data_IF_484977425956
#
_entry.id   IF_484977425956
#
_cell.length_a   1.000
_cell.length_b   1.000
_cell.length_c   1.000
_cell.angle_alpha   90.00
_cell.angle_beta   90.00
_cell.angle_gamma   90.00
#
_symmetry.space_group_name_H-M   'P 1'
#
loop_
_entity.id
_entity.type
_entity.pdbx_description
1 polymer ?
#
# COMPACT_ATOMS: atom_id res chain seq x y z
N UNK A 1 16.41 -14.15 23.24
CA UNK A 1 15.78 -15.64 24.16
C UNK A 1 14.33 -15.46 24.00
N UNK A 2 14.05 -16.87 23.38
CA UNK A 2 12.29 -17.09 23.24
C UNK A 2 12.02 -17.43 24.68
N UNK A 3 11.09 -16.64 25.74
CA UNK A 3 10.55 -17.09 26.69
C UNK A 3 9.12 -17.04 26.05
N UNK A 4 8.69 -17.70 26.09
CA UNK A 4 7.36 -18.00 25.84
C UNK A 4 6.23 -17.57 26.26
N UNK A 5 6.42 -17.58 28.25
CA UNK A 5 5.51 -16.86 29.27
C UNK A 5 5.15 -15.76 28.62
N UNK A 6 6.27 -14.73 27.91
CA UNK A 6 6.39 -13.17 27.73
C UNK A 6 6.23 -12.57 26.43
N UNK A 7 6.10 -13.68 25.65
CA UNK A 7 5.62 -13.56 24.60
C UNK A 7 4.13 -13.50 23.81
N UNK A 8 3.53 -12.48 23.39
CA UNK A 8 2.21 -12.85 22.69
C UNK A 8 2.40 -14.15 21.77
N UNK A 9 0.68 -14.35 21.72
CA UNK A 9 0.91 -15.39 20.89
C UNK A 9 1.24 -14.59 19.30
N UNK A 10 1.30 -15.90 18.51
CA UNK A 10 2.10 -15.87 17.05
C UNK A 10 1.23 -14.93 16.42
N UNK A 11 1.23 -13.88 15.54
CA UNK A 11 0.49 -12.77 14.48
C UNK A 11 -0.66 -13.60 13.95
N UNK A 12 -1.98 -13.04 14.44
CA UNK A 12 -2.17 -14.38 12.86
C UNK A 12 -2.30 -13.53 11.36
N UNK A 13 -2.83 -14.78 10.20
CA UNK A 13 -2.95 -14.38 8.86
C UNK A 13 -3.46 -13.21 8.63
N UNK A 14 -2.98 -12.34 7.47
CA UNK A 14 -3.85 -10.86 6.87
C UNK A 14 -4.20 -10.00 8.41
N UNK A 15 -3.24 -9.82 9.21
CA UNK A 15 -3.65 -9.25 10.30
C UNK A 15 -2.82 -7.61 10.71
N UNK A 16 -3.53 -6.46 11.60
CA UNK A 16 -2.37 -5.47 11.36
C UNK A 16 -2.58 -5.55 13.13
N UNK A 17 -1.34 -5.26 13.24
CA UNK A 17 -1.15 -5.45 15.34
C UNK A 17 0.06 -4.20 15.00
N UNK A 18 -0.11 -3.71 16.06
CA UNK A 18 0.50 -2.56 16.83
C UNK A 18 2.05 -3.52 17.99
N UNK A 19 3.19 -2.90 17.78
CA UNK A 19 4.18 -3.00 18.63
C UNK A 19 4.82 -2.17 19.60
N UNK A 20 5.28 -2.92 20.87
CA UNK A 20 5.55 -1.85 21.86
C UNK A 20 6.83 -2.80 22.58
N UNK A 21 7.72 -2.06 22.93
CA UNK A 21 8.81 -2.22 24.08
C UNK A 21 8.64 -1.65 25.49
N UNK A 22 8.35 -2.76 26.12
CA UNK A 22 8.62 -2.57 27.02
C UNK A 22 9.74 -3.02 28.68
N UNK A 23 9.63 -2.81 29.81
CA UNK A 23 10.70 -3.77 30.90
C UNK A 23 10.12 -4.58 31.05
N UNK A 24 10.63 -5.64 31.24
CA UNK A 24 10.10 -6.57 31.87
C UNK A 24 11.08 -7.02 33.70
N UNK A 25 11.04 -6.78 34.59
CA UNK A 25 11.52 -6.28 36.17
C UNK A 25 13.37 -6.36 35.46
N UNK A 26 13.30 -5.56 34.38
CA UNK A 26 15.06 -4.85 34.32
C UNK A 26 15.25 -5.38 32.65
N UNK A 27 14.46 -6.43 31.85
CA UNK A 27 14.92 -7.07 30.89
C UNK A 27 13.82 -6.24 29.83
N UNK A 28 14.72 -5.48 28.81
CA UNK A 28 13.79 -4.87 27.31
C UNK A 28 13.13 -6.30 26.84
N UNK A 29 11.84 -5.64 26.42
CA UNK A 29 11.34 -6.97 25.72
C UNK A 29 10.30 -6.02 24.69
N UNK A 30 10.26 -6.85 23.23
CA UNK A 30 9.42 -6.81 22.20
C UNK A 30 8.09 -7.30 21.98
N UNK A 31 6.77 -7.19 22.44
CA UNK A 31 5.69 -7.06 21.98
C UNK A 31 4.67 -7.01 21.29
N UNK A 32 3.78 -7.58 20.75
CA UNK A 32 2.70 -7.02 19.57
C UNK A 32 1.46 -7.57 20.92
N UNK A 33 0.91 -5.97 20.23
CA UNK A 33 -0.64 -6.36 20.87
C UNK A 33 -1.81 -6.68 20.25
N UNK A 34 -2.98 -6.79 20.34
CA UNK A 34 -4.09 -7.71 19.88
C UNK A 34 -4.19 -7.39 18.63
N UNK A 35 -4.87 -8.09 17.26
CA UNK A 35 -5.16 -7.64 16.30
C UNK A 35 -5.85 -6.52 16.54
N UNK A 36 -5.58 -5.83 15.54
CA UNK A 36 -6.75 -4.44 15.32
C UNK A 36 -8.15 -5.01 14.72
N UNK A 37 -9.41 -4.47 14.78
CA UNK A 37 -10.58 -4.73 14.07
C UNK A 37 -10.64 -5.32 13.05
N UNK A 38 -9.53 -4.51 11.96
CA UNK A 38 -9.66 -4.93 10.65
C UNK A 38 -8.04 -4.13 10.18
N UNK A 39 -8.04 -4.00 8.62
CA UNK A 39 -7.18 -3.37 7.79
C UNK A 39 -7.01 -2.22 8.65
N UNK A 40 -8.34 -1.28 8.79
CA UNK A 40 -8.17 0.49 8.60
C UNK A 40 -8.30 0.58 10.26
N UNK A 41 -8.98 0.12 11.07
CA UNK A 41 -9.49 0.53 12.60
C UNK A 41 -9.07 -0.32 13.56
N UNK A 42 -8.46 0.45 14.63
CA UNK A 42 -7.96 -0.02 15.45
C UNK A 42 -9.36 -0.12 16.64
N UNK A 43 -9.07 -1.89 17.36
CA UNK A 43 -10.01 -2.24 18.19
C UNK A 43 -9.71 -1.36 19.57
N UNK A 44 -10.98 -1.98 20.32
CA UNK A 44 -10.92 -1.26 21.30
C UNK A 44 -9.84 -1.20 22.97
N UNK A 45 -8.91 -2.76 22.46
CA UNK A 45 -7.66 -2.85 23.08
C UNK A 45 -6.80 -2.68 22.47
N UNK A 46 -6.47 -1.76 21.19
CA UNK A 46 -5.13 -1.26 20.11
C UNK A 46 -5.41 0.10 20.73
N UNK A 47 -6.20 0.74 20.98
CA UNK A 47 -6.41 2.41 21.12
C UNK A 47 -4.92 2.67 21.95
N UNK A 48 -4.34 3.56 21.38
CA UNK A 48 -2.98 4.12 22.03
C UNK A 48 -3.15 5.45 22.67
N UNK A 49 -2.61 5.38 23.90
CA UNK A 49 -2.96 6.58 24.57
C UNK A 49 -1.69 7.14 25.05
N UNK A 50 -1.28 9.01 24.93
CA UNK A 50 -0.28 9.53 25.58
C UNK A 50 0.14 9.56 26.92
N UNK A 51 0.78 9.25 27.17
CA UNK A 51 1.55 9.19 28.31
C UNK A 51 2.68 10.70 28.60
N UNK A 52 2.77 11.39 29.01
CA UNK A 52 3.73 12.21 29.00
C UNK A 52 4.35 12.57 27.24
N UNK A 53 3.84 12.93 26.16
CA UNK A 53 3.86 12.42 25.20
C UNK A 53 4.58 11.87 24.48
N UNK A 54 4.54 10.22 25.49
CA UNK A 54 4.71 9.00 24.40
C UNK A 54 3.42 8.61 24.38
N UNK A 55 3.33 7.72 23.30
CA UNK A 55 2.07 6.36 23.05
C UNK A 55 2.64 5.28 23.21
N UNK A 56 1.69 4.96 24.11
CA UNK A 56 1.61 3.48 24.59
C UNK A 56 0.38 2.83 24.50
N UNK A 57 0.54 1.12 25.16
CA UNK A 57 -0.98 0.76 24.70
C UNK A 57 -1.86 1.18 25.82
N UNK A 58 -2.86 1.53 25.66
CA UNK A 58 -4.15 1.72 26.84
C UNK A 58 -4.68 0.72 27.61
N UNK A 59 -4.45 -0.28 27.12
CA UNK A 59 -5.22 -2.01 28.39
C UNK A 59 -3.53 -2.74 28.02
N UNK A 60 -3.80 -3.07 29.62
CA UNK A 60 -2.79 -4.88 29.37
C UNK A 60 -2.87 -5.60 27.90
N UNK A 61 -1.79 -6.26 27.57
CA UNK A 61 -1.46 -6.79 26.61
C UNK A 61 -1.05 -8.17 27.23
N UNK A 62 -1.90 -9.51 26.99
CA UNK A 62 -1.83 -10.94 27.16
C UNK A 62 -0.23 -10.88 27.31
N UNK A 63 0.53 -11.87 28.06
CA UNK A 63 2.16 -11.92 28.40
C UNK A 63 3.07 -11.18 27.61
N UNK A 64 2.30 -9.86 27.56
CA UNK A 64 3.11 -7.95 27.68
C UNK A 64 2.88 -6.96 28.56
N UNK A 65 2.85 -6.16 28.41
CA UNK A 65 2.88 -5.07 29.27
C UNK A 65 1.81 -4.88 30.24
N UNK A 66 1.63 -4.19 31.04
CA UNK A 66 0.40 -3.83 31.57
C UNK A 66 -0.12 -2.58 30.88
N UNK A 67 -0.95 -2.03 31.33
CA UNK A 67 -1.73 -0.53 30.67
C UNK A 67 -0.61 0.43 31.26
N UNK A 68 -0.19 1.18 29.90
CA UNK A 68 0.15 1.91 30.07
C UNK A 68 2.19 1.88 30.19
N UNK A 69 2.17 0.65 29.63
CA UNK A 69 3.60 0.47 29.99
C UNK A 69 4.82 0.06 29.30
N UNK A 70 4.09 -0.34 28.26
CA UNK A 70 4.43 -0.27 26.70
C UNK A 70 4.94 0.47 25.82
N UNK A 71 5.47 0.78 25.31
CA UNK A 71 6.28 1.90 24.45
C UNK A 71 5.55 1.98 22.94
N UNK A 72 4.85 2.66 22.37
CA UNK A 72 4.46 2.32 20.91
C UNK A 72 5.77 1.92 20.04
N UNK A 73 5.92 1.53 19.16
CA UNK A 73 7.22 1.46 18.30
C UNK A 73 6.83 1.50 16.93
N UNK A 74 6.27 0.87 16.85
CA UNK A 74 5.56 0.60 14.76
C UNK A 74 4.15 -0.09 15.01
N UNK A 75 4.14 -0.41 13.73
CA UNK A 75 2.86 -1.07 12.93
C UNK A 75 3.41 -2.32 11.49
N UNK A 76 2.71 -3.44 12.09
CA UNK A 76 2.84 -4.67 10.91
C UNK A 76 1.59 -5.00 10.58
N UNK A 77 1.36 -5.66 8.69
CA UNK A 77 0.42 -6.26 8.70
C UNK A 77 1.27 -7.43 8.37
N UNK A 78 0.81 -8.53 9.02
CA UNK A 78 1.19 -10.21 8.53
C UNK A 78 0.47 -10.42 6.71
N UNK A 79 0.96 -10.91 6.03
CA UNK A 79 0.69 -11.96 4.84
C UNK A 79 -0.33 -13.28 5.26
N UNK A 80 -1.17 -13.68 4.29
CA UNK A 80 -2.03 -15.62 4.56
C UNK A 80 -1.39 -16.04 4.86
N UNK A 81 -0.05 -16.15 5.21
CA UNK A 81 0.75 -17.15 5.94
C UNK A 81 1.20 -16.88 7.53
N UNK A 82 0.95 -15.61 8.24
CA UNK A 82 1.26 -14.30 9.07
C UNK A 82 2.72 -14.62 9.17
N UNK A 83 3.39 -14.38 8.09
CA UNK A 83 4.81 -13.40 7.55
C UNK A 83 4.27 -11.77 7.23
N UNK A 84 5.66 -11.39 7.93
CA UNK A 84 5.76 -9.72 7.45
C UNK A 84 6.51 -9.88 6.26
N UNK A 85 5.72 -9.25 4.88
CA UNK A 85 6.74 -9.32 4.12
C UNK A 85 7.28 -7.52 4.07
N UNK A 86 8.17 -7.48 3.33
CA UNK A 86 8.95 -6.03 3.01
C UNK A 86 9.47 -6.47 1.76
N UNK A 87 9.09 -5.44 0.66
CA UNK A 87 9.59 -5.15 -0.66
C UNK A 87 9.07 -3.96 -1.44
N UNK A 88 10.35 -3.27 -2.40
CA UNK A 88 10.12 -2.33 -2.90
C UNK A 88 8.99 -2.46 -4.20
N UNK A 89 8.34 -3.18 -4.82
CA UNK A 89 8.06 -3.92 -5.60
C UNK A 89 9.85 -4.49 -6.58
N UNK A 90 8.97 -4.57 -7.93
CA UNK A 90 9.51 -4.90 -9.08
C UNK A 90 8.96 -4.50 -10.30
N UNK A 91 9.88 -5.23 -11.45
CA UNK A 91 9.30 -5.61 -12.82
C UNK A 91 9.44 -6.74 -12.65
N UNK A 92 7.96 -7.16 -13.66
CA UNK A 92 8.16 -8.50 -14.06
C UNK A 92 7.15 -8.39 -15.16
N UNK A 93 5.89 -9.57 -15.87
CA UNK A 93 5.42 -9.78 -16.85
C UNK A 93 3.98 -9.60 -15.90
N UNK A 94 2.98 -8.99 -15.89
CA UNK A 94 2.10 -8.56 -14.79
C UNK A 94 2.29 -7.99 -13.70
N UNK A 95 3.59 -6.86 -13.41
CA UNK A 95 4.32 -6.08 -12.21
C UNK A 95 4.59 -7.27 -10.97
N UNK A 96 5.51 -6.96 -10.00
CA UNK A 96 5.32 -7.52 -8.74
C UNK A 96 5.00 -6.25 -8.07
N UNK A 97 4.51 -6.50 -6.75
CA UNK A 97 4.09 -5.93 -5.85
C UNK A 97 4.82 -5.17 -5.19
N UNK A 98 4.73 -3.98 -4.99
CA UNK A 98 5.27 -3.39 -3.48
C UNK A 98 4.58 -3.79 -2.30
N UNK A 99 5.46 -4.59 -1.22
CA UNK A 99 4.75 -4.60 0.16
C UNK A 99 5.50 -3.93 1.29
N UNK A 100 5.08 -3.05 1.58
CA UNK A 100 5.56 -1.89 2.85
C UNK A 100 4.91 -2.22 4.05
N UNK A 101 4.90 -3.64 4.51
CA UNK A 101 4.20 -4.24 5.80
C UNK A 101 4.83 -4.25 7.11
N UNK A 102 5.39 -2.86 7.33
CA UNK A 102 6.05 -2.39 8.06
C UNK A 102 6.23 -0.95 8.76
N UNK A 103 5.92 -0.57 9.47
CA UNK A 103 5.81 1.31 9.83
C UNK A 103 6.86 0.85 10.81
N UNK A 104 7.43 2.24 10.93
CA UNK A 104 8.45 2.48 12.37
C UNK A 104 7.76 4.05 12.93
N UNK A 105 7.88 4.08 14.16
CA UNK A 105 7.45 4.99 14.95
C UNK A 105 8.12 6.07 14.68
N UNK A 106 9.36 5.73 15.60
CA UNK A 106 10.83 6.48 15.71
C UNK A 106 11.74 6.93 14.76
N UNK A 107 12.30 5.72 13.59
CA UNK A 107 13.27 6.50 13.24
C UNK A 107 12.88 6.54 11.01
N UNK A 108 12.13 6.72 11.21
CA UNK A 108 11.20 6.89 9.78
C UNK A 108 11.97 7.16 8.96
N UNK A 109 12.53 6.66 7.60
CA UNK A 109 13.00 7.22 6.64
C UNK A 109 11.87 7.46 5.33
N UNK A 110 12.03 7.89 4.47
CA UNK A 110 11.61 8.27 3.54
C UNK A 110 11.94 6.99 2.32
N UNK A 111 10.94 6.57 1.77
CA UNK A 111 11.30 4.90 0.66
C UNK A 111 10.57 5.11 -0.63
N UNK A 112 11.13 4.93 -1.47
CA UNK A 112 10.10 4.90 -2.77
C UNK A 112 9.86 3.40 -3.50
N UNK A 113 8.88 3.07 -3.30
CA UNK A 113 8.40 1.80 -4.05
C UNK A 113 8.04 2.44 -5.31
N UNK A 114 8.05 1.18 -6.40
CA UNK A 114 7.17 1.22 -7.51
C UNK A 114 7.52 -0.25 -8.49
N UNK A 115 6.54 -0.15 -9.25
CA UNK A 115 5.96 -1.37 -9.58
C UNK A 115 5.88 -1.21 -11.10
N UNK A 116 6.35 -1.61 -11.92
CA UNK A 116 6.16 -1.94 -13.59
C UNK A 116 6.28 -3.63 -13.93
N UNK A 117 5.18 -3.52 -15.18
CA UNK A 117 4.82 -4.17 -15.85
C UNK A 117 4.94 -4.65 -16.88
N UNK A 118 5.87 -5.67 -17.27
CA UNK A 118 7.27 -5.22 -18.30
C UNK A 118 6.69 -6.30 -19.60
N UNK A 119 5.06 -6.86 -19.43
CA UNK A 119 4.20 -6.62 -20.57
C UNK A 119 4.63 -6.17 -21.90
N UNK A 120 5.25 -6.67 -23.28
CA UNK A 120 5.38 -5.80 -24.05
C UNK A 120 4.25 -4.67 -24.43
N UNK A 121 3.20 -5.36 -24.73
CA UNK A 121 1.48 -4.27 -24.97
C UNK A 121 0.87 -5.27 -24.71
N UNK A 122 -0.43 -4.80 -24.34
CA UNK A 122 -1.90 -4.88 -24.29
C UNK A 122 -2.92 -4.39 -24.97
N UNK A 123 -3.94 -4.58 -25.18
CA UNK A 123 -5.34 -3.86 -25.64
C UNK A 123 -6.27 -3.88 -24.80
N UNK A 124 -7.00 -3.18 -24.11
CA UNK A 124 -8.00 -3.18 -23.87
C UNK A 124 -9.65 -2.04 -24.42
N UNK A 125 -10.62 -2.51 -24.65
CA UNK A 125 -11.78 -1.75 -25.31
C UNK A 125 -13.01 -1.39 -24.45
N UNK A 126 -13.15 -2.20 -23.24
CA UNK A 126 -13.94 -1.35 -22.45
C UNK A 126 -14.29 -0.18 -21.69
N UNK A 127 -15.38 0.26 -21.39
CA UNK A 127 -15.52 1.52 -20.79
C UNK A 127 -15.74 1.27 -19.03
N UNK A 128 -15.25 -0.16 -18.74
CA UNK A 128 -15.20 -0.42 -17.93
C UNK A 128 -13.85 -0.40 -16.57
N UNK A 129 -13.48 0.35 -15.28
CA UNK A 129 -12.48 0.81 -15.28
C UNK A 129 -11.66 -1.03 -14.50
N UNK A 130 -10.36 -0.93 -14.78
CA UNK A 130 -9.85 -2.28 -14.26
C UNK A 130 -8.50 -2.31 -13.93
N UNK A 131 -7.99 -3.16 -13.46
CA UNK A 131 -6.30 -3.54 -12.95
C UNK A 131 -5.68 -2.97 -14.28
N UNK A 132 -4.72 -2.45 -14.39
CA UNK A 132 -3.80 -2.46 -15.54
C UNK A 132 -3.13 -3.55 -16.20
N UNK A 133 -3.19 -4.05 -17.25
CA UNK A 133 -3.18 -5.18 -17.93
C UNK A 133 -4.19 -6.64 -17.04
N UNK A 134 -4.98 -6.32 -16.60
CA UNK A 134 -6.31 -6.89 -15.64
C UNK A 134 -5.29 -7.61 -14.53
N UNK A 135 -3.94 -6.77 -14.09
CA UNK A 135 -3.12 -7.63 -13.18
C UNK A 135 -2.96 -7.01 -12.00
N UNK A 136 -3.67 -7.78 -10.40
CA UNK A 136 -3.54 -7.71 -8.95
C UNK A 136 -1.72 -6.98 -8.64
N UNK A 137 -0.38 -7.73 -9.63
CA UNK A 137 0.62 -7.39 -9.45
C UNK A 137 0.68 -5.85 -9.56
N UNK A 138 0.53 -5.09 -10.23
CA UNK A 138 0.57 -3.80 -10.24
C UNK A 138 0.09 -2.98 -9.12
N UNK A 139 0.73 -3.32 -7.68
CA UNK A 139 0.07 -2.69 -6.86
C UNK A 139 1.30 -2.19 -5.51
N UNK A 140 1.08 -1.48 -5.37
CA UNK A 140 1.40 -1.16 -3.74
C UNK A 140 0.62 -1.35 -2.40
N UNK A 141 1.05 -2.10 -1.69
CA UNK A 141 1.01 -2.58 -0.60
C UNK A 141 1.61 -1.63 0.85
N UNK A 142 1.15 -1.01 1.33
CA UNK A 142 1.46 -0.28 2.54
C UNK A 142 1.09 -0.33 3.99
N UNK A 143 1.65 -0.16 4.75
CA UNK A 143 0.95 -0.31 6.29
C UNK A 143 1.14 1.08 7.00
N UNK A 144 0.32 1.86 7.74
CA UNK A 144 1.01 3.57 8.46
C UNK A 144 0.59 2.74 10.17
N UNK A 145 1.12 3.39 11.46
CA UNK A 145 0.94 2.80 12.35
C UNK A 145 -0.39 4.48 12.72
N UNK A 146 0.43 5.51 12.06
CA UNK A 146 -0.49 7.08 12.59
C UNK A 146 -0.44 7.47 11.15
N UNK A 147 -1.78 8.33 10.59
CA UNK A 147 -2.16 9.13 9.77
C UNK A 147 -1.31 10.36 9.94
N UNK A 148 -0.07 10.48 9.35
CA UNK A 148 0.43 11.87 9.70
C UNK A 148 1.32 12.62 8.54
N UNK A 149 1.57 11.31 7.44
CA UNK A 149 2.51 11.50 6.49
C UNK A 149 1.46 11.73 5.21
N UNK A 150 1.43 12.48 4.45
CA UNK A 150 0.57 12.60 3.13
C UNK A 150 1.73 11.15 1.99
N UNK A 151 1.02 10.55 0.76
CA UNK A 151 2.00 9.53 0.03
C UNK A 151 1.90 10.54 -1.09
N UNK A 152 2.84 11.03 -1.95
CA UNK A 152 3.19 11.83 -3.02
C UNK A 152 3.16 10.22 -4.03
N UNK A 153 2.05 10.03 -4.85
CA UNK A 153 1.50 8.72 -5.54
C UNK A 153 1.61 9.28 -7.34
N UNK A 154 2.71 8.65 -7.86
CA UNK A 154 2.17 8.76 -9.60
C UNK A 154 1.78 7.33 -10.48
N UNK A 155 1.36 7.80 -11.11
CA UNK A 155 1.31 6.64 -12.71
C UNK A 155 1.74 7.26 -14.45
N UNK A 156 2.56 6.71 -14.30
CA UNK A 156 3.27 6.80 -15.60
C UNK A 156 3.37 5.83 -16.34
N UNK A 157 2.23 6.32 -17.74
CA UNK A 157 1.48 5.34 -18.86
C UNK A 157 1.90 5.75 -20.59
N UNK A 158 2.52 5.25 -20.94
CA UNK A 158 2.13 4.78 -22.64
C UNK A 158 1.28 4.51 -22.94
N UNK A 159 0.16 4.97 -24.10
CA UNK A 159 -0.98 4.28 -24.79
C UNK A 159 -1.05 4.69 -26.15
N UNK A 160 -1.06 3.79 -26.90
CA UNK A 160 -1.34 3.89 -28.50
C UNK A 160 -2.97 3.79 -29.06
N UNK A 161 -3.56 5.14 -29.08
CA UNK A 161 -4.93 5.33 -29.72
C UNK A 161 -4.85 4.43 -30.70
N UNK A 162 -6.40 3.46 -30.78
CA UNK A 162 -6.31 2.98 -32.13
C UNK A 162 -7.03 3.83 -33.29
N UNK A 163 -7.62 4.74 -33.05
CA UNK A 163 -8.66 5.85 -33.52
C UNK A 163 -8.33 7.10 -33.43
N UNK A 164 -8.92 8.10 -34.12
CA UNK A 164 -8.85 9.27 -33.14
C UNK A 164 -9.92 9.28 -32.09
N UNK A 165 -10.71 8.62 -32.37
CA UNK A 165 -12.41 8.88 -31.18
C UNK A 165 -12.15 7.85 -29.84
N UNK A 166 -10.88 7.53 -30.00
CA UNK A 166 -10.82 6.26 -28.68
C UNK A 166 -10.32 7.15 -27.86
N UNK A 167 -10.92 7.26 -26.23
CA UNK A 167 -10.01 7.86 -25.30
C UNK A 167 -10.12 7.41 -24.19
N UNK A 168 -8.52 6.67 -24.00
CA UNK A 168 -7.83 5.70 -22.79
C UNK A 168 -8.02 6.49 -22.26
N UNK A 169 -7.61 6.28 -20.52
CA UNK A 169 -7.60 6.55 -19.09
C UNK A 169 -6.83 6.15 -18.82
N UNK A 170 -5.81 5.94 -17.76
CA UNK A 170 -4.50 5.62 -17.20
C UNK A 170 -4.67 6.23 -15.83
N UNK A 171 -4.40 5.65 -14.51
CA UNK A 171 -4.25 5.94 -13.23
C UNK A 171 -4.09 5.23 -11.95
N UNK A 172 -4.26 5.68 -10.80
CA UNK A 172 -4.42 5.14 -10.04
C UNK A 172 -5.98 4.65 -8.82
N UNK A 173 -5.90 4.13 -8.41
CA UNK A 173 -7.26 3.73 -7.26
C UNK A 173 -6.24 3.42 -5.51
N UNK A 174 -6.63 4.17 -4.65
CA UNK A 174 -6.56 3.89 -3.34
C UNK A 174 -7.35 3.15 -3.15
N UNK A 175 -7.33 1.63 -2.40
CA UNK A 175 -8.24 0.33 -2.00
C UNK A 175 -9.10 0.28 -3.05
N UNK A 176 -8.79 0.51 -4.12
CA UNK A 176 -9.59 0.51 -5.66
C UNK A 176 -9.13 -0.54 -6.63
N UNK A 177 -9.72 -1.26 -7.28
CA UNK A 177 -9.29 -1.78 -8.31
C UNK A 177 -10.19 -1.28 -9.57
N UNK A 178 -10.93 -0.77 -9.35
CA UNK A 178 -12.43 -0.75 -10.08
C UNK A 178 -12.95 0.88 -10.16
N UNK A 179 -12.36 1.56 -9.10
CA UNK A 179 -12.31 3.32 -9.30
C UNK A 179 -11.18 3.92 -9.31
N UNK A 180 -11.04 5.03 -9.97
CA UNK A 180 -9.91 6.04 -10.07
C UNK A 180 -9.71 6.96 -8.88
N UNK A 181 -8.74 6.84 -8.27
CA UNK A 181 -8.77 8.41 -7.04
C UNK A 181 -8.73 9.15 -7.79
N UNK A 182 -7.28 9.24 -9.13
CA UNK A 182 -6.67 9.96 -9.98
C UNK A 182 -6.45 9.45 -11.21
N UNK A 183 -6.78 9.93 -11.90
CA UNK A 183 -6.68 9.68 -13.42
C UNK A 183 -6.18 11.02 -14.38
N UNK A 184 -5.65 10.91 -15.69
CA UNK A 184 -5.53 11.31 -16.52
C UNK A 184 -5.74 11.01 -18.36
N UNK A 185 -6.05 11.27 -18.99
CA UNK A 185 -7.49 11.14 -20.15
C UNK A 185 -6.31 11.31 -21.40
N UNK A 186 -6.42 10.96 -22.49
CA UNK A 186 -5.98 10.97 -23.59
C UNK A 186 -6.73 11.56 -24.83
N UNK A 187 -6.78 12.29 -25.44
CA UNK A 187 -7.91 12.80 -26.60
C UNK A 187 -6.47 13.05 -27.49
N UNK A 188 -6.34 11.35 -28.49
CA UNK A 188 -6.17 11.61 -29.99
C UNK A 188 -6.39 12.02 -31.27
N UNK A 189 -6.07 13.12 -31.75
CA UNK A 189 -6.04 13.64 -32.98
C UNK A 189 -6.07 13.30 -34.14
N UNK A 190 -5.58 12.00 -34.37
CA UNK A 190 -5.62 10.73 -35.64
C UNK A 190 -5.36 9.23 -34.84
N UNK A 191 -5.83 8.64 -35.39
CA UNK A 191 -5.81 6.54 -35.52
C UNK A 191 -3.78 6.68 -35.34
N UNK A 192 -3.74 5.78 -34.57
CA UNK A 192 -1.81 5.49 -33.97
C UNK A 192 -1.10 7.20 -33.51
N UNK A 193 -2.05 7.83 -32.66
CA UNK A 193 -1.50 9.24 -31.74
C UNK A 193 -0.91 8.18 -30.19
N UNK A 194 0.25 8.90 -29.96
CA UNK A 194 0.69 7.93 -28.98
C UNK A 194 1.03 9.23 -27.52
N UNK A 195 0.39 8.60 -26.56
CA UNK A 195 0.64 9.55 -25.49
C UNK A 195 1.56 9.18 -24.35
N UNK A 196 2.09 9.61 -23.83
CA UNK A 196 2.61 8.85 -22.19
C UNK A 196 1.53 10.17 -21.22
N UNK A 197 0.99 9.38 -20.72
CA UNK A 197 0.16 9.71 -19.26
C UNK A 197 0.58 9.98 -18.04
N UNK A 198 0.32 10.70 -17.06
CA UNK A 198 1.01 10.99 -16.01
C UNK A 198 -0.10 11.17 -15.31
N UNK A 199 -0.69 10.36 -14.35
CA UNK A 199 -1.79 10.61 -13.61
C UNK A 199 -0.92 10.87 -11.87
N UNK A 200 -0.60 11.94 -10.86
CA UNK A 200 0.05 12.44 -10.24
C UNK A 200 -1.10 13.24 -9.27
N UNK A 201 -0.84 12.62 -7.52
CA UNK A 201 -1.47 13.18 -6.64
C UNK A 201 -0.90 13.25 -5.64
N UNK A 202 -1.23 13.56 -4.43
CA UNK A 202 -0.33 13.86 -2.52
C UNK A 202 -1.81 13.02 -2.06
N UNK A 203 -1.48 11.57 -1.79
CA UNK A 203 -3.02 10.84 -1.04
C UNK A 203 -3.09 11.64 0.33
N UNK A 204 -3.97 11.65 0.87
CA UNK A 204 -4.15 12.35 2.21
C UNK A 204 -2.88 10.80 3.09
N UNK A 205 -2.98 11.40 4.40
CA UNK A 205 -2.21 10.46 5.52
C UNK A 205 -3.51 9.34 5.68
N UNK A 206 -2.84 7.94 5.88
CA UNK A 206 -3.96 6.99 5.90
C UNK A 206 -3.59 6.64 7.21
N UNK A 207 -4.48 5.77 7.89
CA UNK A 207 -4.40 4.78 8.73
C UNK A 207 -4.62 3.59 8.79
N UNK A 208 -3.03 2.35 9.05
CA UNK A 208 -3.64 0.81 8.87
C UNK A 208 -3.05 0.47 7.04
N UNK A 209 -3.87 -0.60 7.05
CA UNK A 209 -3.40 -1.45 5.86
C UNK A 209 -3.77 -1.03 4.94
N UNK A 210 -3.31 -0.37 3.66
CA UNK A 210 -4.09 -0.17 2.27
C UNK A 210 -3.67 -0.53 1.09
N UNK A 211 -4.02 -0.29 0.02
CA UNK A 211 -3.20 -0.13 -1.42
C UNK A 211 -3.74 0.63 -2.16
N UNK A 212 -2.12 0.77 -3.24
CA UNK A 212 -2.54 1.75 -4.52
C UNK A 212 -2.44 0.90 -5.67
N UNK A 213 -3.35 0.97 -6.55
CA UNK A 213 -3.67 -0.23 -7.39
C UNK A 213 -3.32 1.13 -8.88
N UNK A 214 -2.61 0.58 -9.86
CA UNK A 214 -2.78 1.32 -11.23
C UNK A 214 -3.88 0.43 -11.81
N UNK A 215 -4.63 1.38 -12.98
CA UNK A 215 -5.82 1.20 -12.88
C UNK A 215 -5.68 1.96 -14.90
N UNK A 216 -6.79 1.14 -15.48
CA UNK A 216 -7.05 1.53 -17.15
C UNK A 216 -8.48 1.19 -17.27
N UNK A 217 -8.60 2.36 -18.39
CA UNK A 217 -10.12 2.09 -18.79
C UNK A 217 -9.72 2.65 -20.48
N UNK A 218 -10.92 2.20 -21.04
CA UNK A 218 -10.66 2.51 -22.59
C UNK A 218 -12.20 3.24 -22.11
N UNK A 219 -13.16 3.82 -23.94
CA UNK A 219 -14.20 4.57 -23.82
C UNK A 219 -15.30 3.48 -24.26
N UNK A 220 -14.88 2.14 -24.71
CA UNK A 220 -15.98 1.17 -24.83
C UNK A 220 -16.33 1.09 -26.45
N UNK A 221 -15.56 2.12 -27.31
CA UNK A 221 -15.71 2.14 -28.95
C UNK A 221 -14.21 1.61 -29.05
N UNK A 222 -13.45 1.97 -29.05
CA UNK A 222 -12.43 1.07 -29.77
C UNK A 222 -11.52 0.59 -29.08
N UNK A 223 -10.32 -0.64 -29.30
CA UNK A 223 -9.16 -0.97 -28.69
C UNK A 223 -7.98 -0.28 -28.44
N UNK A 224 -7.73 0.45 -27.43
CA UNK A 224 -6.57 1.23 -27.01
C UNK A 224 -5.50 0.45 -26.67
N UNK A 225 -4.23 0.42 -27.55
CA UNK A 225 -2.97 0.09 -26.34
C UNK A 225 -2.46 0.42 -25.61
N UNK A 226 -2.27 -0.48 -24.73
CA UNK A 226 -1.07 0.37 -23.51
C UNK A 226 0.28 -0.71 -23.53
N UNK A 227 1.57 0.24 -22.95
CA UNK A 227 2.65 -0.36 -23.51
C UNK A 227 3.47 -0.40 -22.42
N UNK A 228 3.86 -1.51 -21.66
CA UNK A 228 4.48 -1.93 -20.54
C UNK A 228 6.05 -2.00 -21.05
N UNK A 229 6.71 -2.26 -19.59
CA UNK A 229 8.05 -1.73 -19.84
C UNK A 229 8.49 -0.62 -18.97
N UNK A 230 9.42 -0.02 -19.79
CA UNK A 230 10.03 1.53 -19.31
C UNK A 230 8.77 2.70 -19.21
N UNK A 231 7.68 2.15 -19.90
CA UNK A 231 6.68 2.56 -20.82
C UNK A 231 5.44 3.06 -19.51
N UNK A 232 6.00 1.97 -18.11
CA UNK A 232 4.54 2.01 -17.14
C UNK A 232 5.02 2.01 -16.42
N UNK A 233 4.73 2.75 -14.73
CA UNK A 233 5.20 2.69 -13.66
C UNK A 233 4.25 3.34 -13.12
N UNK A 234 3.97 2.37 -11.72
CA UNK A 234 3.35 2.82 -10.30
C UNK A 234 4.42 2.99 -9.58
N UNK A 235 4.35 4.10 -8.88
CA UNK A 235 5.01 4.76 -8.05
C UNK A 235 4.58 5.52 -6.97
N UNK A 236 4.84 5.54 -5.59
CA UNK A 236 5.03 6.40 -4.22
C UNK A 236 5.95 6.61 -3.71
N UNK A 237 5.47 7.58 -2.62
CA UNK A 237 6.79 7.82 -1.82
C UNK A 237 6.19 7.36 -0.69
N UNK A 238 6.63 6.96 0.18
CA UNK A 238 6.57 6.63 1.98
C UNK A 238 7.52 7.03 2.88
N UNK A 239 7.17 7.62 4.37
CA UNK A 239 7.62 7.34 5.36
C UNK A 239 7.41 6.89 6.52
N UNK A 240 8.60 5.54 6.71
CA UNK A 240 8.07 4.16 6.91
C UNK A 240 9.88 3.65 8.26
#
# INVERSE_FOLDING_TARGET
>A
TTDTTKNPAAIGASKVNDWFVWNDAGTPRLSHGPDWANDTTRSAGTVLVSVNGILMNSVAITNGPAASRGVYVGTTRSNASSQLDFSFGGSSAGGTPALLNVWNMYNRVTVGASVTDTTGTWNYTSNVVRMTNNSAGNRINFVTGLAEDAIPTNMFQRVVASTAAGVPQSGFGLDSATAFTTAFFFFPAVAGAQSAMNASNTLPPQLGAHFIQALEVSDGAVANTWVGGTYEALSASFRV
#
